data_IF_439219212421
#
_entry.id   IF_439219212421
#
_cell.length_a   1.000
_cell.length_b   1.000
_cell.length_c   1.000
_cell.angle_alpha   90.00
_cell.angle_beta   90.00
_cell.angle_gamma   90.00
#
_symmetry.space_group_name_H-M   'P 1'
#
loop_
_entity.id
_entity.type
_entity.pdbx_description
1 polymer ?
#
# COMPACT_ATOMS: atom_id res chain seq x y z
N UNK A 1 8.58 25.16 8.83
CA UNK A 1 6.94 24.47 8.97
C UNK A 1 6.48 22.92 7.55
N UNK A 2 6.36 22.20 8.16
CA UNK A 2 6.69 21.01 7.27
C UNK A 2 5.87 21.14 5.45
N UNK A 3 5.76 20.37 4.77
CA UNK A 3 4.75 20.25 3.25
C UNK A 3 4.48 19.49 3.81
N UNK A 4 2.94 19.97 3.81
CA UNK A 4 1.52 19.48 3.32
C UNK A 4 1.40 18.29 2.16
N UNK A 5 1.87 16.86 1.97
CA UNK A 5 1.46 15.86 1.30
C UNK A 5 0.02 15.77 0.79
N UNK A 6 0.00 14.82 -0.22
CA UNK A 6 -1.46 14.19 -0.61
C UNK A 6 -0.86 12.94 -1.23
N UNK A 7 -1.53 12.35 -0.30
CA UNK A 7 -1.80 10.84 -0.63
C UNK A 7 -2.74 9.97 -1.00
N UNK A 8 -2.56 9.51 -2.31
CA UNK A 8 -3.54 8.56 -2.85
C UNK A 8 -3.34 7.13 -2.61
N UNK A 9 -4.24 6.68 -1.21
CA UNK A 9 -3.91 5.06 -0.74
C UNK A 9 -5.29 4.59 -1.28
N UNK A 10 -4.49 3.46 -2.33
CA UNK A 10 -5.44 2.96 -3.44
C UNK A 10 -5.69 1.50 -2.81
N UNK A 11 -6.57 0.58 -3.32
CA UNK A 11 -6.60 -0.89 -3.15
C UNK A 11 -5.43 -1.51 -3.60
N UNK A 12 -5.11 -1.27 -4.30
CA UNK A 12 -3.97 -2.22 -5.17
C UNK A 12 -2.47 -0.92 -5.75
N UNK A 13 -2.49 0.19 -5.51
CA UNK A 13 -1.80 0.96 -5.25
C UNK A 13 -1.65 1.92 -4.92
N UNK A 14 -0.71 2.64 -4.56
CA UNK A 14 -0.94 4.36 -3.85
C UNK A 14 0.45 5.08 -4.25
N UNK A 15 -0.26 6.25 -3.80
CA UNK A 15 0.70 7.80 -4.69
C UNK A 15 1.03 8.61 -3.72
N UNK A 16 2.07 9.21 -3.74
CA UNK A 16 2.35 10.38 -2.96
C UNK A 16 2.77 11.73 -3.84
N UNK A 17 2.20 12.48 -3.72
CA UNK A 17 2.52 14.42 -4.42
C UNK A 17 2.90 15.40 -3.43
N UNK A 18 3.73 16.34 -4.07
CA UNK A 18 3.49 17.82 -3.06
C UNK A 18 3.58 18.39 -4.00
N UNK A 19 2.70 19.82 -3.22
CA UNK A 19 2.89 21.34 -4.28
C UNK A 19 4.38 21.79 -4.08
N UNK A 20 5.07 21.73 -5.38
CA UNK A 20 5.90 22.59 -5.73
C UNK A 20 5.83 24.37 -6.63
N UNK A 21 5.34 25.21 -5.61
CA UNK A 21 4.51 26.77 -5.97
C UNK A 21 3.22 26.31 -6.14
N UNK A 22 3.32 26.53 -7.46
CA UNK A 22 1.81 26.07 -7.96
C UNK A 22 1.74 24.78 -8.70
N UNK A 23 2.68 24.41 -8.73
CA UNK A 23 2.60 22.70 -10.04
C UNK A 23 2.43 21.80 -8.76
N UNK A 24 1.78 20.47 -8.74
CA UNK A 24 1.70 19.38 -8.01
C UNK A 24 2.89 18.22 -8.99
N UNK A 25 3.56 17.79 -7.78
CA UNK A 25 4.61 17.11 -8.80
C UNK A 25 4.67 15.47 -7.72
N UNK A 26 4.77 14.32 -8.25
CA UNK A 26 4.46 13.00 -7.91
C UNK A 26 6.00 12.69 -7.53
N UNK A 27 6.08 12.21 -6.33
CA UNK A 27 7.55 11.62 -5.64
C UNK A 27 7.22 10.16 -6.32
N UNK A 28 8.72 10.07 -6.55
CA UNK A 28 8.90 8.39 -6.84
C UNK A 28 9.96 7.71 -5.37
N UNK A 29 9.02 6.56 -4.93
CA UNK A 29 9.46 5.99 -3.86
C UNK A 29 11.10 5.26 -4.01
N UNK A 30 11.41 4.97 -3.10
CA UNK A 30 12.79 4.43 -3.05
C UNK A 30 12.84 3.42 -3.87
N UNK A 31 12.45 2.83 -5.15
CA UNK A 31 12.48 1.88 -5.82
C UNK A 31 12.33 2.87 -7.27
N UNK A 32 12.26 3.61 -7.47
CA UNK A 32 12.40 4.45 -8.64
C UNK A 32 10.90 4.89 -9.04
N UNK A 33 10.11 4.48 -8.39
CA UNK A 33 8.71 3.97 -8.90
C UNK A 33 7.54 5.08 -8.33
N UNK A 34 6.49 5.58 -9.57
CA UNK A 34 5.94 6.56 -9.30
C UNK A 34 4.41 6.53 -8.51
N UNK A 35 4.63 5.02 -8.37
CA UNK A 35 3.46 4.33 -7.38
C UNK A 35 3.70 3.27 -6.37
N UNK A 36 3.61 2.90 -5.55
CA UNK A 36 3.98 1.57 -4.46
C UNK A 36 2.71 0.69 -4.32
N UNK A 37 2.82 -0.89 -4.53
CA UNK A 37 1.90 -1.62 -4.32
C UNK A 37 1.65 -1.62 -2.95
N UNK A 38 -0.04 -1.54 -3.34
CA UNK A 38 -0.97 -1.38 -1.69
C UNK A 38 -0.45 -2.42 -0.98
N UNK A 39 0.33 -3.60 -0.58
CA UNK A 39 0.68 -4.56 -0.11
C UNK A 39 1.64 -4.60 0.81
N UNK A 40 1.43 -5.37 1.85
CA UNK A 40 2.28 -5.27 3.04
C UNK A 40 2.78 -7.22 3.56
N UNK A 41 3.89 -7.11 3.71
CA UNK A 41 4.26 -8.71 4.10
C UNK A 41 5.02 -8.53 5.33
N UNK A 42 4.80 -10.02 6.34
CA UNK A 42 5.40 -9.69 7.27
C UNK A 42 6.32 -11.31 7.39
N UNK A 43 7.84 -11.32 7.59
CA UNK A 43 8.34 -12.13 7.58
C UNK A 43 8.78 -13.09 9.07
N UNK A 44 8.85 -14.09 8.96
CA UNK A 44 9.21 -14.65 10.06
C UNK A 44 10.65 -14.54 10.91
N UNK A 45 11.01 -13.91 10.32
CA UNK A 45 12.07 -13.23 11.71
C UNK A 45 11.60 -11.51 11.79
N UNK A 46 10.51 -11.18 11.94
CA UNK A 46 9.78 -10.10 12.08
C UNK A 46 9.64 -9.09 11.16
N UNK A 47 11.05 -8.67 9.98
CA UNK A 47 10.73 -7.79 8.92
C UNK A 47 9.74 -7.22 8.24
N UNK A 48 9.32 -6.45 8.38
CA UNK A 48 8.01 -6.06 7.73
C UNK A 48 8.60 -5.12 6.07
N UNK A 49 8.31 -5.59 5.43
CA UNK A 49 8.23 -5.35 3.85
C UNK A 49 6.75 -4.30 3.21
N UNK A 50 6.93 -3.58 2.62
CA UNK A 50 5.94 -3.10 2.16
C UNK A 50 6.11 -2.09 0.55
N UNK A 51 5.01 -2.61 -0.35
CA UNK A 51 5.43 -2.24 -2.10
C UNK A 51 5.99 -3.23 -2.28
N UNK A 52 6.54 -2.91 -3.21
CA UNK A 52 7.01 -4.20 -4.61
C UNK A 52 8.07 -5.13 -4.09
N UNK A 53 8.98 -4.76 -2.60
CA UNK A 53 9.13 -6.33 -1.92
C UNK A 53 8.66 -7.25 -1.44
N UNK A 54 7.47 -6.50 -1.16
CA UNK A 54 6.28 -7.14 -0.77
C UNK A 54 5.65 -8.31 -1.51
N UNK A 55 5.23 -7.47 -2.50
CA UNK A 55 4.65 -7.64 -3.91
C UNK A 55 5.63 -9.41 -4.65
N UNK A 56 7.34 -8.70 -4.65
CA UNK A 56 7.51 -9.59 -5.39
C UNK A 56 7.78 -11.11 -4.43
N UNK A 57 7.69 -11.16 -3.00
CA UNK A 57 7.68 -12.60 -2.33
C UNK A 57 6.15 -13.13 -2.15
N UNK A 58 4.86 -12.63 -2.47
CA UNK A 58 3.81 -12.63 -1.95
C UNK A 58 3.46 -14.11 -2.30
N UNK A 59 4.12 -15.10 -3.61
CA UNK A 59 3.35 -16.19 -3.94
C UNK A 59 4.34 -17.35 -3.13
N UNK A 60 5.53 -17.26 -2.54
CA UNK A 60 5.92 -18.01 -1.42
C UNK A 60 5.62 -18.00 -0.28
N UNK A 61 5.08 -16.44 0.20
CA UNK A 61 4.82 -16.45 1.88
C UNK A 61 3.10 -15.79 1.46
N UNK A 62 2.47 -16.29 0.81
CA UNK A 62 0.77 -15.97 0.92
C UNK A 62 -0.07 -15.48 1.80
N UNK A 63 0.29 -16.41 2.98
CA UNK A 63 -0.47 -16.64 4.06
C UNK A 63 -0.07 -15.26 4.66
N UNK A 64 1.35 -14.76 4.96
CA UNK A 64 2.02 -13.22 5.94
C UNK A 64 1.77 -12.21 4.49
N UNK A 65 1.30 -12.14 3.95
CA UNK A 65 1.54 -11.17 2.65
C UNK A 65 -0.28 -10.64 2.53
N UNK A 66 -0.40 -9.26 2.88
CA UNK A 66 -1.80 -8.87 3.17
C UNK A 66 -1.67 -7.72 1.86
N UNK A 67 -2.78 -7.86 1.14
CA UNK A 67 -3.19 -6.94 -0.09
C UNK A 67 -4.61 -6.83 0.07
N UNK A 68 -5.07 -5.71 -0.71
CA UNK A 68 -6.75 -5.16 -0.82
C UNK A 68 -7.13 -4.90 0.45
N UNK A 69 -6.64 -4.47 1.34
CA UNK A 69 -7.06 -4.26 2.79
C UNK A 69 -8.39 -3.09 2.50
N UNK A 70 -8.04 -2.23 1.51
CA UNK A 70 -8.76 -1.36 1.27
C UNK A 70 -10.33 -1.94 0.98
N UNK A 71 -10.72 -3.19 0.78
CA UNK A 71 -11.42 -3.57 0.41
C UNK A 71 -12.13 -4.16 1.70
N UNK A 72 -11.78 -4.01 3.14
CA UNK A 72 -12.36 -4.62 4.00
C UNK A 72 -12.63 -3.27 4.89
N UNK A 73 -10.99 -2.15 4.81
CA UNK A 73 -11.70 -1.02 5.56
C UNK A 73 -12.34 -0.58 6.07
N UNK A 74 -12.84 -0.69 7.33
CA UNK A 74 -14.55 0.04 8.15
C UNK A 74 -15.73 -1.20 7.72
N UNK A 75 -15.32 -2.27 7.49
CA UNK A 75 -16.49 -3.16 7.24
C UNK A 75 -16.75 -4.33 8.66
N UNK A 76 -17.71 -4.26 8.85
CA UNK A 76 -17.86 -5.67 10.06
C UNK A 76 -17.15 -7.10 9.36
N UNK A 77 -16.91 -7.71 9.98
CA UNK A 77 -17.10 -8.94 9.33
C UNK A 77 -17.58 -9.80 9.47
N UNK A 78 -19.06 -9.49 9.51
CA UNK A 78 -20.42 -10.18 9.20
C UNK A 78 -21.08 -9.73 7.89
N UNK A 79 -20.34 -8.81 6.74
CA UNK A 79 -20.69 -8.37 6.00
C UNK A 79 -20.38 -9.39 4.93
N UNK A 80 -21.90 -9.57 3.97
CA UNK A 80 -21.84 -10.20 3.00
C UNK A 80 -20.33 -10.58 2.07
N UNK A 81 -19.62 -9.34 1.54
CA UNK A 81 -18.41 -8.92 0.83
C UNK A 81 -17.45 -9.55 1.50
N UNK A 82 -17.21 -9.44 3.03
CA UNK A 82 -16.26 -10.14 3.54
C UNK A 82 -15.86 -11.61 3.91
N UNK A 83 -17.17 -12.05 3.91
CA UNK A 83 -17.73 -13.63 4.48
C UNK A 83 -17.02 -14.12 2.67
N UNK A 84 -17.70 -13.42 1.53
CA UNK A 84 -17.20 -14.00 0.17
C UNK A 84 -14.94 -14.26 0.36
N UNK A 85 -14.81 -12.91 0.46
CA UNK A 85 -13.26 -12.69 -0.04
C UNK A 85 -12.72 -13.71 1.35
#
# INVERSE_FOLDING_TARGET
MGKIIGIDLGTTNSCVAIMEGNNTRVIENSEGARTTPSIVAYQEDGEILVGASAKRQAVTNPKNTIYAAKRLIGRKFAEAEVQKD
#
